data_IF_810668098706
#
_entry.id   IF_810668098706
#
_cell.length_a   1.000
_cell.length_b   1.000
_cell.length_c   1.000
_cell.angle_alpha   90.00
_cell.angle_beta   90.00
_cell.angle_gamma   90.00
#
_symmetry.space_group_name_H-M   'P 1'
#
loop_
_entity.id
_entity.type
_entity.pdbx_description
1 polymer ?
#
# COMPACT_ATOMS: atom_id res chain seq x y z
N UNK A 1 -35.31 0.85 -100.94
CA UNK A 1 -35.76 1.01 -99.34
C UNK A 1 -34.63 0.30 -98.33
N UNK A 2 -34.73 0.56 -97.44
CA UNK A 2 -34.47 -0.11 -95.92
C UNK A 2 -32.88 0.02 -96.27
N UNK A 3 -31.94 0.82 -95.56
CA UNK A 3 -31.85 0.60 -93.74
C UNK A 3 -29.97 0.23 -93.57
N UNK A 4 -28.87 0.38 -93.60
CA UNK A 4 -28.59 0.71 -92.24
C UNK A 4 -28.28 -0.82 -91.09
N UNK A 5 -26.94 -1.31 -90.74
CA UNK A 5 -26.47 -0.44 -90.03
C UNK A 5 -24.78 -1.09 -89.83
N UNK A 6 -24.02 -0.03 -89.37
CA UNK A 6 -22.68 -0.79 -89.03
C UNK A 6 -22.59 -2.11 -87.55
N UNK A 7 -21.38 -2.46 -87.50
CA UNK A 7 -20.92 -2.51 -85.88
C UNK A 7 -19.36 -3.04 -86.15
N UNK A 8 -18.33 -2.26 -85.76
CA UNK A 8 -16.98 -2.89 -85.58
C UNK A 8 -16.79 -3.46 -84.20
N UNK A 9 -15.78 -3.90 -84.12
CA UNK A 9 -15.00 -4.66 -82.84
C UNK A 9 -13.85 -4.94 -83.21
N UNK A 10 -12.95 -3.97 -82.18
CA UNK A 10 -11.44 -4.09 -81.81
C UNK A 10 -11.28 -2.97 -80.40
N UNK A 11 -10.26 -3.73 -80.02
CA UNK A 11 -9.92 -4.99 -78.96
C UNK A 11 -9.92 -4.37 -77.58
N UNK A 12 -9.89 -5.71 -76.66
CA UNK A 12 -10.55 -5.36 -74.87
C UNK A 12 -9.07 -4.82 -74.37
N UNK A 13 -9.20 -4.01 -73.57
CA UNK A 13 -8.15 -3.83 -72.60
C UNK A 13 -8.17 -4.51 -71.66
N UNK A 14 -6.97 -5.03 -71.40
CA UNK A 14 -6.93 -5.87 -70.24
C UNK A 14 -6.76 -5.05 -68.94
N UNK A 15 -7.74 -4.66 -68.07
CA UNK A 15 -7.77 -4.39 -67.01
C UNK A 15 -6.78 -4.79 -65.68
N UNK A 16 -5.60 -4.01 -65.25
CA UNK A 16 -4.81 -4.87 -64.16
C UNK A 16 -5.69 -4.52 -63.02
N UNK A 17 -5.85 -5.60 -62.13
CA UNK A 17 -6.97 -5.60 -60.82
C UNK A 17 -5.57 -5.59 -60.06
N UNK A 18 -5.82 -3.89 -59.20
CA UNK A 18 -5.50 -3.58 -57.99
C UNK A 18 -5.59 -4.02 -57.12
N UNK A 19 -4.31 -4.44 -56.41
CA UNK A 19 -4.53 -5.47 -54.94
C UNK A 19 -5.25 -4.35 -54.31
N UNK A 20 -5.98 -4.57 -53.08
CA UNK A 20 -6.29 -4.17 -51.99
C UNK A 20 -5.40 -3.39 -51.25
N UNK A 21 -5.23 -2.38 -50.34
CA UNK A 21 -4.13 -1.52 -49.45
C UNK A 21 -4.83 -2.38 -48.78
N UNK A 22 -3.81 -2.72 -47.50
CA UNK A 22 -4.09 -3.18 -46.16
C UNK A 22 -5.19 -2.32 -45.24
N UNK A 23 -6.50 -2.32 -45.11
CA UNK A 23 -7.26 -1.57 -44.49
C UNK A 23 -6.62 -1.30 -42.99
N UNK A 24 -5.87 -0.32 -42.91
CA UNK A 24 -5.55 0.06 -41.59
C UNK A 24 -6.33 -0.02 -40.49
N UNK A 25 -6.70 -0.93 -39.36
CA UNK A 25 -7.58 -1.16 -38.64
C UNK A 25 -7.91 0.06 -37.88
N UNK A 26 -9.35 0.44 -38.58
CA UNK A 26 -9.53 1.49 -37.67
C UNK A 26 -9.75 1.90 -36.33
N UNK A 27 -8.95 2.73 -35.80
CA UNK A 27 -9.33 2.62 -34.01
C UNK A 27 -10.49 2.64 -33.70
N UNK A 28 -10.58 1.84 -32.52
CA UNK A 28 -11.83 1.50 -32.06
C UNK A 28 -12.63 2.99 -31.46
N UNK A 29 -13.78 3.28 -30.83
CA UNK A 29 -14.71 4.03 -30.37
C UNK A 29 -13.40 4.81 -29.02
N UNK A 30 -13.38 6.28 -29.21
CA UNK A 30 -12.32 6.87 -28.22
C UNK A 30 -13.10 6.04 -26.29
N UNK A 31 -14.00 5.99 -25.77
CA UNK A 31 -14.16 5.51 -24.51
C UNK A 31 -14.10 4.13 -24.45
N UNK A 32 -14.08 3.21 -25.76
CA UNK A 32 -14.01 1.78 -25.61
C UNK A 32 -12.13 1.21 -25.58
N UNK A 33 -11.13 2.74 -26.12
CA UNK A 33 -10.08 2.23 -26.27
C UNK A 33 -9.81 3.01 -24.69
N UNK A 34 -10.19 3.58 -23.94
CA UNK A 34 -9.65 4.00 -22.79
C UNK A 34 -10.29 2.83 -21.77
N UNK A 35 -11.42 2.09 -21.67
CA UNK A 35 -11.33 0.21 -21.08
C UNK A 35 -10.69 -0.34 -21.51
N UNK A 36 -10.10 -0.67 -22.44
CA UNK A 36 -8.68 -1.29 -22.63
C UNK A 36 -7.78 -1.42 -22.47
N UNK A 37 -7.47 0.14 -22.68
CA UNK A 37 -5.88 0.71 -21.60
C UNK A 37 -6.34 0.09 -20.37
N UNK A 38 -7.59 0.62 -19.61
CA UNK A 38 -7.41 0.20 -18.26
C UNK A 38 -7.39 -1.24 -17.87
N UNK A 39 -7.96 -1.94 -19.21
CA UNK A 39 -7.28 -3.80 -18.24
C UNK A 39 -6.10 -4.29 -18.78
N UNK A 40 -5.45 -3.64 -19.77
CA UNK A 40 -3.90 -4.05 -20.32
C UNK A 40 -3.32 -3.15 -18.56
N UNK A 41 -3.86 -1.65 -18.23
CA UNK A 41 -2.59 -1.79 -17.16
C UNK A 41 -2.81 -2.35 -15.86
N UNK A 42 -4.25 -2.97 -15.65
CA UNK A 42 -4.84 -4.00 -14.36
C UNK A 42 -3.61 -5.18 -14.83
N UNK A 43 -3.62 -6.08 -16.06
CA UNK A 43 -3.01 -6.83 -16.33
C UNK A 43 -1.38 -6.50 -16.09
N UNK A 44 -0.83 -5.66 -15.93
CA UNK A 44 0.38 -5.23 -15.77
C UNK A 44 0.67 -5.70 -14.06
N UNK A 45 -0.38 -5.29 -12.78
CA UNK A 45 -0.33 -5.45 -11.89
C UNK A 45 0.33 -7.25 -11.24
N UNK A 46 -0.21 -7.99 -11.10
CA UNK A 46 0.22 -9.58 -11.15
C UNK A 46 1.70 -9.38 -11.32
N UNK A 47 2.36 -8.58 -12.67
CA UNK A 47 3.59 -8.56 -13.04
C UNK A 47 4.61 -8.36 -12.06
N UNK A 48 4.06 -6.74 -11.61
CA UNK A 48 5.16 -5.60 -11.10
C UNK A 48 4.74 -6.16 -9.72
N UNK A 49 4.03 -6.86 -8.92
CA UNK A 49 4.38 -7.84 -8.01
C UNK A 49 5.47 -8.63 -7.66
N UNK A 50 5.17 -9.59 -8.40
CA UNK A 50 5.94 -10.85 -8.71
C UNK A 50 7.51 -10.56 -9.33
N UNK A 51 7.58 -9.28 -10.00
CA UNK A 51 8.83 -8.96 -10.99
C UNK A 51 10.61 -8.88 -10.44
N UNK A 52 10.83 -9.36 -11.53
CA UNK A 52 12.72 -9.74 -11.09
C UNK A 52 13.42 -8.61 -11.13
N UNK A 53 14.62 -7.91 -9.95
CA UNK A 53 15.42 -6.83 -10.75
C UNK A 53 16.06 -7.89 -11.95
N UNK A 54 16.08 -6.61 -12.77
CA UNK A 54 16.88 -6.94 -13.86
C UNK A 54 18.51 -6.31 -13.82
N UNK A 55 19.00 -4.93 -13.28
CA UNK A 55 20.09 -4.27 -13.27
C UNK A 55 20.91 -5.40 -11.99
N UNK A 56 22.38 -5.07 -12.14
CA UNK A 56 23.10 -6.04 -11.06
C UNK A 56 23.72 -4.63 -10.47
N UNK A 57 24.61 -5.13 -9.65
CA UNK A 57 25.26 -4.03 -8.51
C UNK A 57 26.19 -3.08 -9.12
N UNK A 58 26.87 -3.47 -10.21
CA UNK A 58 28.11 -3.13 -10.55
C UNK A 58 27.61 -1.81 -11.61
N UNK A 59 26.73 -2.19 -12.12
CA UNK A 59 26.36 -0.52 -13.17
C UNK A 59 25.08 0.01 -12.22
N UNK A 60 25.03 0.11 -10.88
CA UNK A 60 24.23 0.87 -10.26
C UNK A 60 24.45 2.16 -9.71
N UNK A 61 23.89 3.06 -9.98
CA UNK A 61 23.95 4.56 -9.71
C UNK A 61 22.70 5.13 -8.93
N UNK A 62 22.47 5.07 -8.00
CA UNK A 62 21.48 5.63 -7.03
C UNK A 62 21.36 7.06 -7.65
N UNK A 63 21.67 7.88 -7.48
CA UNK A 63 21.10 9.50 -7.90
C UNK A 63 21.05 8.98 -9.17
N UNK A 64 21.21 8.84 -10.42
CA UNK A 64 20.86 8.67 -11.50
C UNK A 64 18.96 7.63 -11.39
N UNK A 65 18.92 6.43 -10.57
CA UNK A 65 18.00 5.92 -10.57
C UNK A 65 16.98 6.66 -9.40
N UNK A 66 17.42 7.56 -8.77
CA UNK A 66 15.71 8.53 -8.06
C UNK A 66 15.54 9.36 -8.70
N UNK A 67 16.68 9.76 -9.85
CA UNK A 67 16.25 10.81 -10.73
C UNK A 67 15.52 10.69 -11.49
N UNK A 68 15.70 9.19 -12.57
CA UNK A 68 14.66 8.47 -13.19
C UNK A 68 13.36 8.10 -12.75
N UNK A 69 12.97 7.87 -11.54
CA UNK A 69 12.18 7.38 -11.39
C UNK A 69 10.99 8.91 -10.57
N UNK A 70 12.00 9.80 -10.66
CA UNK A 70 11.23 11.16 -10.23
C UNK A 70 11.01 11.55 -11.41
N UNK A 71 11.54 11.88 -12.49
CA UNK A 71 11.33 12.08 -13.93
C UNK A 71 9.86 11.06 -14.41
N UNK A 72 9.84 10.19 -14.21
CA UNK A 72 9.02 9.14 -14.68
C UNK A 72 7.69 9.24 -14.07
N UNK A 73 7.60 9.56 -12.53
CA UNK A 73 6.60 10.15 -11.56
C UNK A 73 5.96 11.11 -12.19
N UNK A 74 6.39 12.35 -12.57
CA UNK A 74 6.33 13.08 -13.03
C UNK A 74 5.79 13.29 -14.92
N UNK A 75 6.17 12.39 -15.15
CA UNK A 75 5.68 12.21 -16.67
C UNK A 75 4.48 11.55 -16.48
N UNK A 76 4.17 10.65 -15.69
CA UNK A 76 2.88 9.67 -15.69
C UNK A 76 1.51 10.80 -14.92
N UNK A 77 1.88 11.67 -14.14
CA UNK A 77 1.05 12.54 -13.58
C UNK A 77 0.53 13.55 -14.73
N UNK A 78 1.81 14.28 -15.57
CA UNK A 78 1.55 14.78 -16.90
C UNK A 78 0.63 14.47 -17.66
N UNK A 79 0.75 13.01 -17.63
CA UNK A 79 -0.44 11.95 -18.81
C UNK A 79 -1.73 11.88 -18.49
N UNK A 80 -1.43 11.83 -17.45
CA UNK A 80 -3.15 11.74 -15.98
C UNK A 80 -3.62 13.10 -16.62
N UNK A 81 -3.17 13.69 -16.30
CA UNK A 81 -3.29 15.81 -16.25
C UNK A 81 -4.30 15.96 -17.94
N UNK A 82 -3.17 15.33 -18.89
CA UNK A 82 -3.69 15.70 -20.39
C UNK A 82 -4.85 14.60 -20.47
N UNK A 83 -4.91 13.91 -20.44
CA UNK A 83 -6.20 12.86 -19.97
C UNK A 83 -7.50 13.22 -19.66
N UNK A 84 -7.49 13.35 -18.17
CA UNK A 84 -8.34 14.37 -17.13
C UNK A 84 -9.11 15.84 -18.17
N UNK A 85 -8.18 16.27 -18.65
CA UNK A 85 -8.71 17.60 -19.37
C UNK A 85 -9.23 17.88 -20.56
N UNK A 86 -8.33 16.96 -21.73
CA UNK A 86 -9.09 16.36 -22.79
C UNK A 86 -10.25 15.57 -22.60
N UNK A 87 -10.78 14.71 -21.80
CA UNK A 87 -11.93 13.96 -21.49
C UNK A 87 -13.29 14.78 -20.75
N UNK A 88 -12.60 15.64 -20.00
CA UNK A 88 -13.72 16.64 -19.44
C UNK A 88 -14.06 17.64 -20.40
N UNK A 89 -13.42 18.24 -21.37
CA UNK A 89 -14.02 18.67 -22.30
C UNK A 89 -15.22 18.39 -23.49
N UNK A 90 -15.70 19.06 -23.57
CA UNK A 90 -16.35 18.55 -25.27
C UNK A 90 -15.55 19.95 -26.40
N UNK A 91 -15.62 19.32 -27.40
CA UNK A 91 -16.19 17.54 -27.95
C UNK A 91 -14.94 16.77 -27.58
N UNK A 92 -15.80 15.41 -27.45
CA UNK A 92 -14.87 14.54 -26.81
C UNK A 92 -13.81 13.99 -28.18
N UNK A 93 -12.41 13.55 -27.93
CA UNK A 93 -11.05 13.67 -28.74
C UNK A 93 -11.84 12.73 -29.65
N UNK A 94 -11.20 12.89 -30.83
CA UNK A 94 -11.02 12.03 -32.04
C UNK A 94 -10.30 10.58 -31.66
N UNK A 95 -11.23 9.53 -32.13
CA UNK A 95 -10.41 8.17 -32.09
C UNK A 95 -8.76 7.92 -31.91
N UNK A 96 -8.41 9.15 -33.22
CA UNK A 96 -6.99 8.81 -33.71
C UNK A 96 -5.91 9.77 -32.24
N UNK A 97 -6.54 10.72 -32.01
CA UNK A 97 -5.92 11.44 -30.83
C UNK A 97 -5.89 10.74 -29.65
N UNK A 98 -7.07 9.96 -29.03
CA UNK A 98 -7.72 8.71 -28.30
C UNK A 98 -6.51 8.04 -28.34
N UNK A 99 -5.90 7.42 -29.37
CA UNK A 99 -5.56 6.44 -29.74
C UNK A 99 -3.81 6.82 -29.30
N UNK A 100 -3.40 8.32 -29.75
CA UNK A 100 -2.22 8.47 -29.19
C UNK A 100 -1.76 9.03 -27.68
N UNK A 101 -2.77 9.82 -26.85
CA UNK A 101 -3.12 9.68 -25.58
C UNK A 101 -3.10 8.23 -24.59
N UNK A 102 -3.75 6.90 -24.97
CA UNK A 102 -3.66 5.75 -24.63
C UNK A 102 -2.23 5.43 -24.67
N UNK A 103 -1.49 5.43 -25.93
CA UNK A 103 0.11 5.08 -26.06
C UNK A 103 0.44 5.92 -25.76
N UNK A 104 0.43 6.96 -25.22
CA UNK A 104 1.59 8.04 -24.26
C UNK A 104 1.39 7.40 -22.47
N UNK A 105 0.20 7.08 -21.94
CA UNK A 105 -0.21 6.99 -20.99
C UNK A 105 0.65 5.79 -21.00
N UNK A 106 0.27 4.34 -21.27
CA UNK A 106 1.10 3.02 -21.50
C UNK A 106 2.54 2.90 -21.50
N UNK A 107 2.97 4.05 -22.88
CA UNK A 107 4.45 4.07 -22.39
C UNK A 107 5.34 4.90 -21.04
N UNK A 108 4.34 6.02 -20.68
CA UNK A 108 4.89 6.41 -19.60
C UNK A 108 4.59 5.48 -18.53
N UNK A 109 3.98 4.50 -18.32
CA UNK A 109 3.41 3.52 -17.08
C UNK A 109 4.31 2.29 -17.32
N UNK A 110 5.05 2.17 -18.72
CA UNK A 110 5.85 1.29 -18.44
C UNK A 110 7.28 1.68 -18.98
N UNK A 111 7.77 2.99 -18.38
CA UNK A 111 8.97 4.02 -18.06
C UNK A 111 9.25 3.62 -16.65
N UNK A 112 7.79 3.88 -15.70
CA UNK A 112 8.10 3.67 -14.46
C UNK A 112 8.43 2.39 -13.89
N UNK A 113 7.33 1.64 -15.09
CA UNK A 113 8.07 0.19 -14.11
C UNK A 113 9.23 -0.25 -14.61
N UNK A 114 9.83 0.01 -15.55
CA UNK A 114 11.08 -0.41 -16.07
C UNK A 114 12.20 -0.01 -15.31
N UNK A 115 12.05 1.82 -14.17
CA UNK A 115 12.89 2.01 -13.42
C UNK A 115 12.86 0.99 -12.46
N UNK A 116 11.79 0.78 -11.70
CA UNK A 116 11.23 -0.08 -10.91
C UNK A 116 12.34 -1.00 -10.52
N UNK A 117 12.63 -1.88 -12.15
CA UNK A 117 13.04 -2.89 -11.76
C UNK A 117 14.66 -2.88 -12.39
N UNK A 118 15.03 -1.99 -12.57
CA UNK A 118 16.53 -1.09 -12.11
C UNK A 118 17.01 -1.20 -11.25
N UNK A 119 16.29 -1.26 -9.68
CA UNK A 119 16.51 -1.08 -8.73
C UNK A 119 17.24 -2.39 -8.50
N UNK A 120 18.59 -3.06 -7.89
CA UNK A 120 18.69 -4.02 -7.51
C UNK A 120 18.71 -4.57 -6.24
N UNK A 121 18.45 -5.98 -5.55
CA UNK A 121 18.12 -6.79 -4.35
C UNK A 121 18.92 -6.33 -3.01
N UNK A 122 20.07 -6.16 -3.56
CA UNK A 122 21.31 -6.03 -2.80
C UNK A 122 21.42 -4.02 -2.02
N UNK A 123 20.28 -3.61 -2.85
CA UNK A 123 20.01 -1.99 -2.44
C UNK A 123 18.88 -2.02 -1.18
N UNK A 124 18.50 -3.27 -0.77
CA UNK A 124 17.56 -3.21 0.36
C UNK A 124 16.00 -4.17 -0.37
N UNK A 125 15.45 -5.07 0.63
CA UNK A 125 14.52 -5.92 0.17
C UNK A 125 13.45 -5.19 0.76
N UNK A 126 13.89 -4.24 1.76
CA UNK A 126 12.47 -3.04 2.63
C UNK A 126 12.72 -1.90 1.30
N UNK A 127 13.50 -1.57 0.75
CA UNK A 127 13.38 -0.13 -0.01
C UNK A 127 12.85 -0.70 -1.21
N UNK A 128 13.32 -1.89 -1.67
CA UNK A 128 12.66 -2.43 -2.57
C UNK A 128 11.16 -2.80 -2.72
N UNK A 129 10.78 -3.35 -1.56
CA UNK A 129 9.54 -3.79 -0.90
C UNK A 129 8.66 -1.96 -0.95
N UNK A 130 9.08 -0.99 -1.12
CA UNK A 130 8.66 0.31 -1.07
C UNK A 130 8.24 1.25 -2.48
N UNK A 131 9.32 1.07 -3.05
CA UNK A 131 8.90 1.64 -4.65
C UNK A 131 8.22 0.57 -5.28
N UNK A 132 8.34 -0.70 -5.25
CA UNK A 132 7.59 -1.80 -5.83
C UNK A 132 5.93 -0.92 -5.41
N UNK A 133 5.70 -1.04 -4.21
CA UNK A 133 4.45 -0.43 -3.69
C UNK A 133 4.17 0.91 -3.99
N UNK A 134 4.76 1.67 -3.77
CA UNK A 134 4.73 2.79 -4.96
C UNK A 134 4.82 2.91 -6.53
N UNK A 135 5.31 2.16 -7.07
CA UNK A 135 4.85 1.59 -8.47
C UNK A 135 3.65 1.02 -8.71
N UNK A 136 3.16 0.58 -7.87
CA UNK A 136 1.62 -0.61 -7.83
C UNK A 136 0.35 0.62 -7.94
N UNK A 137 0.92 1.48 -6.84
CA UNK A 137 -0.07 2.29 -6.45
C UNK A 137 -0.51 3.86 -7.70
N UNK A 138 0.86 3.55 -8.09
CA UNK A 138 0.60 4.61 -9.44
C UNK A 138 -0.25 3.87 -10.94
N UNK A 139 0.23 2.49 -10.92
CA UNK A 139 -0.19 1.63 -12.02
C UNK A 139 -1.92 1.19 -11.82
N UNK A 140 -2.02 1.28 -10.34
CA UNK A 140 -3.23 1.13 -9.92
C UNK A 140 -4.34 2.32 -10.38
N UNK A 141 -3.73 3.54 -9.71
CA UNK A 141 -4.12 4.77 -9.66
C UNK A 141 -4.70 5.35 -11.22
N UNK A 142 -3.91 5.11 -12.01
CA UNK A 142 -4.38 5.44 -13.31
C UNK A 142 -4.89 4.53 -14.09
N UNK A 143 -5.19 2.88 -13.38
CA UNK A 143 -6.33 2.46 -14.44
C UNK A 143 -7.57 2.51 -13.71
N UNK A 144 -7.84 3.58 -12.34
CA UNK A 144 -8.93 3.79 -12.30
C UNK A 144 -9.18 5.35 -12.60
N UNK A 145 -8.36 6.05 -13.19
CA UNK A 145 -8.31 7.04 -13.52
C UNK A 145 -9.26 6.61 -15.21
N UNK A 146 -8.85 6.01 -15.64
CA UNK A 146 -9.50 5.38 -17.24
C UNK A 146 -10.63 4.89 -16.72
N UNK A 147 -10.61 4.13 -16.16
CA UNK A 147 -12.20 4.24 -15.81
C UNK A 147 -13.28 4.93 -15.26
N UNK A 148 -12.74 6.13 -14.83
CA UNK A 148 -13.67 7.14 -14.32
C UNK A 148 -13.97 7.52 -15.85
N UNK A 149 -12.83 7.61 -16.36
CA UNK A 149 -12.87 8.61 -17.83
C UNK A 149 -14.36 8.41 -18.76
N UNK A 150 -13.64 6.78 -18.76
CA UNK A 150 -14.81 6.06 -19.24
C UNK A 150 -16.55 5.74 -19.18
N UNK A 151 -16.56 5.78 -17.69
CA UNK A 151 -18.26 5.63 -16.98
C UNK A 151 -18.36 7.52 -17.10
N UNK A 152 -17.94 8.64 -17.00
CA UNK A 152 -18.09 9.56 -16.58
C UNK A 152 -17.55 10.39 -17.57
N UNK A 153 -17.44 10.62 -18.94
CA UNK A 153 -16.64 11.74 -19.96
C UNK A 153 -17.25 12.76 -19.78
N UNK A 154 -16.74 13.65 -19.66
CA UNK A 154 -17.43 15.70 -19.65
C UNK A 154 -17.91 15.43 -18.38
N UNK A 155 -17.99 14.83 -17.33
CA UNK A 155 -18.22 15.74 -15.85
C UNK A 155 -17.60 16.83 -15.60
N UNK A 156 -17.84 17.74 -15.36
CA UNK A 156 -16.41 18.81 -14.58
C UNK A 156 -16.03 17.71 -12.69
N UNK A 157 -14.82 18.56 -12.72
CA UNK A 157 -14.56 17.77 -11.56
C UNK A 157 -14.88 18.38 -10.14
N UNK A 158 -16.04 18.57 -10.10
CA UNK A 158 -16.77 19.36 -9.31
C UNK A 158 -17.26 19.02 -7.62
N UNK A 159 -17.03 17.39 -7.83
CA UNK A 159 -17.91 16.97 -6.24
C UNK A 159 -17.50 15.83 -5.82
N UNK A 160 -17.03 14.59 -7.62
CA UNK A 160 -16.83 13.27 -6.97
C UNK A 160 -15.58 12.84 -7.36
N UNK A 161 -15.78 13.30 -8.78
CA UNK A 161 -14.48 12.60 -10.17
C UNK A 161 -13.14 12.93 -9.57
N UNK A 162 -13.04 13.97 -8.16
CA UNK A 162 -11.87 14.48 -7.75
C UNK A 162 -10.92 13.40 -7.17
N UNK A 163 -11.42 12.08 -6.68
CA UNK A 163 -10.97 11.38 -5.55
C UNK A 163 -9.96 10.57 -6.54
N UNK A 164 -10.51 9.94 -7.92
CA UNK A 164 -9.61 9.25 -8.82
C UNK A 164 -8.75 9.99 -9.09
N UNK A 165 -8.59 11.22 -10.37
CA UNK A 165 -7.72 11.40 -10.33
C UNK A 165 -6.62 12.29 -9.44
N UNK A 166 -7.21 12.34 -7.66
CA UNK A 166 -6.14 12.39 -7.09
C UNK A 166 -5.67 11.16 -6.53
N UNK A 167 -6.07 9.93 -6.93
CA UNK A 167 -5.37 8.87 -6.63
C UNK A 167 -4.05 8.86 -7.03
N UNK A 168 -4.00 8.40 -8.66
CA UNK A 168 -3.10 8.89 -8.99
C UNK A 168 -1.89 10.10 -8.99
N UNK A 169 -2.74 10.85 -8.90
CA UNK A 169 -1.26 12.21 -8.29
C UNK A 169 -0.66 11.90 -7.11
N UNK A 170 -1.64 11.85 -6.37
CA UNK A 170 -1.03 11.04 -4.39
C UNK A 170 0.15 10.17 -4.44
N UNK A 171 -0.21 9.17 -5.46
CA UNK A 171 0.54 8.15 -6.14
C UNK A 171 1.69 8.77 -6.30
N UNK A 172 1.90 9.58 -7.25
CA UNK A 172 3.13 10.01 -8.13
C UNK A 172 3.67 11.06 -6.80
N UNK A 173 2.95 11.67 -5.75
CA UNK A 173 3.43 12.75 -5.03
C UNK A 173 4.25 11.80 -3.81
N UNK A 174 4.12 10.76 -4.30
CA UNK A 174 4.63 9.85 -2.66
C UNK A 174 6.02 9.63 -3.04
N UNK A 175 6.52 9.31 -4.50
CA UNK A 175 7.70 9.10 -5.36
C UNK A 175 8.73 9.63 -4.50
N UNK A 176 9.15 11.38 -4.50
CA UNK A 176 10.02 11.62 -3.66
C UNK A 176 9.88 11.52 -2.49
N UNK A 177 9.05 11.06 -1.28
CA UNK A 177 9.10 11.12 -0.35
C UNK A 177 8.89 9.58 -0.28
N UNK A 178 9.20 9.06 -0.48
CA UNK A 178 9.87 7.54 -0.74
C UNK A 178 11.38 7.82 0.10
N UNK A 179 11.69 7.04 1.90
CA UNK A 179 12.84 7.86 2.24
C UNK A 179 13.89 6.70 1.05
N UNK A 180 15.02 7.88 1.12
CA UNK A 180 15.73 7.60 -0.14
C UNK A 180 17.24 7.24 0.56
N UNK A 181 17.26 6.56 2.07
CA UNK A 181 17.86 6.32 2.75
C UNK A 181 16.65 5.00 3.82
N UNK A 182 17.41 4.07 4.41
CA UNK A 182 16.79 3.79 5.45
C UNK A 182 16.60 4.51 6.70
N UNK A 183 15.36 5.00 6.69
CA UNK A 183 14.88 6.16 7.99
C UNK A 183 13.00 5.60 7.56
N UNK A 184 12.71 4.76 8.47
CA UNK A 184 11.27 4.04 8.72
C UNK A 184 10.50 5.33 8.66
N UNK A 185 9.32 5.18 7.63
CA UNK A 185 8.07 6.10 8.32
C UNK A 185 7.25 5.42 9.02
N UNK A 186 8.04 5.38 10.49
CA UNK A 186 6.90 4.93 11.51
C UNK A 186 5.93 6.15 11.38
N UNK A 187 5.24 6.76 10.90
CA UNK A 187 4.04 7.62 10.73
C UNK A 187 3.04 7.40 12.25
N UNK A 188 3.14 8.40 12.54
CA UNK A 188 2.56 8.27 14.13
C UNK A 188 1.04 8.32 13.79
N UNK A 189 0.60 7.16 14.09
CA UNK A 189 -0.78 6.31 13.84
C UNK A 189 -0.53 6.41 15.74
N UNK A 190 -1.53 6.39 16.52
CA UNK A 190 -1.44 6.16 17.98
C UNK A 190 -3.00 5.23 17.42
N UNK A 191 -2.82 4.13 16.92
CA UNK A 191 -4.07 2.93 16.73
C UNK A 191 -5.09 2.93 17.96
N UNK A 192 -4.82 2.92 18.97
CA UNK A 192 -5.58 2.71 20.54
C UNK A 192 -5.87 4.01 21.08
N UNK A 193 -5.68 5.12 20.58
CA UNK A 193 -6.30 6.32 21.46
C UNK A 193 -7.61 5.91 21.53
N UNK A 194 -8.45 5.24 20.42
CA UNK A 194 -9.75 5.50 20.47
C UNK A 194 -10.52 4.13 21.65
N UNK A 195 -9.00 3.34 21.49
CA UNK A 195 -9.47 1.89 22.88
C UNK A 195 -9.37 3.23 24.30
N UNK A 196 -8.42 3.52 24.72
CA UNK A 196 -8.32 4.14 25.30
C UNK A 196 -9.22 5.36 26.41
N UNK A 197 -10.12 5.83 25.44
CA UNK A 197 -11.41 6.46 25.16
C UNK A 197 -12.52 5.82 25.89
N UNK A 198 -12.70 4.97 25.01
CA UNK A 198 -13.95 3.89 25.18
C UNK A 198 -14.06 3.37 26.84
N UNK A 199 -12.82 2.71 26.89
CA UNK A 199 -12.71 2.21 28.42
C UNK A 199 -12.80 3.55 29.48
N UNK A 200 -12.53 4.89 29.40
CA UNK A 200 -13.02 5.82 30.00
C UNK A 200 -14.52 6.41 30.10
N UNK A 201 -14.76 6.13 29.08
CA UNK A 201 -16.37 6.44 28.56
C UNK A 201 -17.19 5.16 29.91
N UNK A 202 -17.03 4.35 29.36
CA UNK A 202 -17.72 2.96 29.95
C UNK A 202 -17.64 2.77 32.04
N UNK A 203 -16.64 3.93 32.19
CA UNK A 203 -16.49 4.18 33.54
C UNK A 203 -17.15 5.30 33.88
N UNK A 204 -17.12 6.40 33.40
CA UNK A 204 -17.87 7.28 33.80
C UNK A 204 -19.49 7.70 34.08
N UNK A 205 -20.38 6.38 33.19
CA UNK A 205 -21.63 6.49 33.13
C UNK A 205 -22.48 4.98 33.66
N UNK A 206 -21.71 4.95 34.98
CA UNK A 206 -22.42 4.43 35.91
C UNK A 206 -22.99 4.72 37.36
N UNK A 207 -23.51 5.99 37.34
CA UNK A 207 -23.85 6.35 38.22
C UNK A 207 -25.43 7.67 37.73
N UNK A 208 -26.84 7.26 37.01
CA UNK A 208 -27.75 7.13 37.11
C UNK A 208 -28.70 6.91 36.12
N UNK A 209 -28.89 5.70 36.49
CA UNK A 209 -30.18 5.18 36.25
C UNK A 209 -31.02 4.35 36.99
N UNK A 210 -32.18 4.35 38.42
CA UNK A 210 -32.70 3.55 39.15
C UNK A 210 -33.92 3.75 38.10
N UNK A 211 -33.96 2.78 37.46
CA UNK A 211 -35.12 2.19 37.16
C UNK A 211 -35.04 0.82 36.46
N UNK A 212 -35.63 0.26 37.61
CA UNK A 212 -36.17 -1.32 37.33
C UNK A 212 -37.38 -1.51 36.59
N UNK A 213 -37.38 -2.10 35.31
CA UNK A 213 -38.47 -2.80 34.74
C UNK A 213 -38.09 -3.61 33.50
N UNK A 214 -38.61 -4.82 33.47
CA UNK A 214 -38.74 -6.36 32.10
C UNK A 214 -37.12 -7.10 32.04
N UNK A 215 -37.33 -8.00 32.26
CA UNK A 215 -36.12 -9.03 31.90
C UNK A 215 -36.39 -9.36 30.58
N UNK A 216 -35.55 -8.73 29.95
CA UNK A 216 -34.22 -8.92 28.76
C UNK A 216 -33.18 -9.99 29.20
N UNK A 217 -32.78 -11.32 28.72
CA UNK A 217 -31.92 -12.35 28.58
C UNK A 217 -30.46 -10.98 28.80
N UNK A 218 -30.24 -10.26 29.21
CA UNK A 218 -28.96 -9.35 29.12
C UNK A 218 -27.78 -10.01 28.13
N UNK A 219 -27.13 -9.47 27.13
CA UNK A 219 -26.12 -10.01 26.03
C UNK A 219 -25.11 -9.96 26.94
N UNK A 220 -25.00 -10.59 27.67
CA UNK A 220 -24.09 -10.52 28.85
C UNK A 220 -22.48 -11.04 28.28
N UNK A 221 -22.57 -11.33 27.13
CA UNK A 221 -21.14 -11.98 26.20
C UNK A 221 -20.86 -10.64 25.40
N UNK A 222 -21.67 -9.58 25.50
CA UNK A 222 -20.81 -8.06 24.90
C UNK A 222 -20.25 -6.87 26.37
N UNK A 223 -19.87 -7.52 26.79
CA UNK A 223 -19.82 -6.47 28.13
C UNK A 223 -18.29 -7.34 28.53
N UNK A 224 -17.19 -6.38 29.05
CA UNK A 224 -16.39 -6.91 29.81
C UNK A 224 -16.71 -7.50 31.51
N UNK A 225 -16.21 -8.01 31.68
CA UNK A 225 -16.08 -8.26 33.36
C UNK A 225 -15.15 -7.87 33.51
N UNK A 226 -15.42 -7.30 35.85
CA UNK A 226 -13.78 -7.25 36.24
C UNK A 226 -12.98 -7.90 35.99
N UNK A 227 -12.75 -9.21 36.35
CA UNK A 227 -11.94 -10.33 35.84
C UNK A 227 -11.16 -9.92 34.54
N UNK A 228 -12.27 -9.58 33.54
CA UNK A 228 -11.25 -9.12 31.76
C UNK A 228 -10.99 -7.16 31.91
N UNK A 229 -11.67 -6.75 32.67
CA UNK A 229 -11.12 -5.18 32.55
C UNK A 229 -9.54 -5.09 33.78
N UNK A 230 -9.19 -6.08 35.04
CA UNK A 230 -8.09 -6.07 35.29
C UNK A 230 -7.15 -6.63 34.65
N UNK A 231 -7.49 -7.67 33.42
CA UNK A 231 -6.20 -8.30 32.56
C UNK A 231 -5.94 -7.36 31.15
N UNK A 232 -7.07 -6.71 30.93
CA UNK A 232 -6.85 -5.71 29.93
C UNK A 232 -5.59 -4.65 30.38
N UNK A 233 -5.35 -4.21 31.83
CA UNK A 233 -4.79 -3.22 31.93
C UNK A 233 -2.87 -3.52 32.04
N UNK A 234 -2.50 -4.84 31.78
CA UNK A 234 -1.75 -5.22 31.44
C UNK A 234 -1.02 -5.83 30.10
N UNK A 235 -2.49 -6.01 29.39
CA UNK A 235 -2.23 -6.17 27.88
C UNK A 235 -2.07 -4.58 27.50
N UNK A 236 -2.90 -3.38 27.42
CA UNK A 236 -2.57 -2.47 27.57
C UNK A 236 -1.28 -1.46 27.59
N UNK A 237 -0.98 -2.10 28.85
CA UNK A 237 0.80 -1.77 28.87
C UNK A 237 1.65 -2.77 28.08
N UNK A 238 1.59 -3.52 27.99
CA UNK A 238 2.34 -4.47 26.51
C UNK A 238 2.28 -3.39 25.44
N UNK A 239 1.20 -3.00 25.19
CA UNK A 239 0.69 -2.51 23.79
C UNK A 239 1.72 -1.24 23.72
N UNK A 240 1.49 -0.72 24.86
CA UNK A 240 2.29 0.70 25.15
C UNK A 240 4.06 0.34 25.12
N UNK A 241 4.52 0.04 25.64
CA UNK A 241 5.54 -0.80 25.82
C UNK A 241 6.51 -1.25 24.04
N UNK A 242 5.49 -2.19 23.12
CA UNK A 242 5.70 -2.19 22.37
C UNK A 242 5.95 -0.93 21.20
N UNK A 243 4.96 0.31 21.45
CA UNK A 243 5.38 1.53 20.59
C UNK A 243 6.35 2.11 20.97
N UNK A 244 6.78 1.80 22.60
CA UNK A 244 7.99 2.42 23.08
C UNK A 244 9.22 1.93 22.50
N UNK A 245 9.05 0.46 22.29
CA UNK A 245 9.79 -0.12 21.62
C UNK A 245 10.68 0.29 20.36
N UNK A 246 9.22 0.11 19.42
CA UNK A 246 9.59 0.80 17.88
C UNK A 246 10.16 2.09 17.98
N UNK A 247 10.16 2.89 18.65
CA UNK A 247 10.00 4.32 18.57
C UNK A 247 11.81 4.69 18.67
N UNK A 248 12.02 3.85 20.27
CA UNK A 248 13.47 3.74 20.02
C UNK A 248 14.56 2.94 19.29
N UNK A 249 13.87 1.72 18.87
CA UNK A 249 14.81 1.28 17.57
C UNK A 249 14.72 2.32 16.58
N UNK A 250 13.83 2.95 16.17
CA UNK A 250 13.80 4.36 15.45
C UNK A 250 14.78 5.64 15.34
N UNK A 251 14.59 5.86 16.69
CA UNK A 251 15.92 6.73 16.88
C UNK A 251 17.24 6.29 16.34
N UNK A 252 17.37 4.74 16.57
CA UNK A 252 18.94 4.27 16.95
C UNK A 252 19.33 4.12 15.16
N UNK A 253 18.03 3.47 14.71
CA UNK A 253 18.55 3.44 12.98
C UNK A 253 18.76 4.92 12.49
N UNK A 254 18.13 6.21 12.75
CA UNK A 254 17.97 7.09 12.13
C UNK A 254 19.86 8.14 12.62
N UNK A 255 20.04 7.75 13.80
CA UNK A 255 21.37 7.64 14.68
C UNK A 255 22.17 7.53 14.15
N UNK A 256 21.95 6.11 14.38
CA UNK A 256 23.68 5.39 14.12
C UNK A 256 23.81 4.40 12.48
N UNK A 257 22.19 4.20 11.85
CA UNK A 257 22.38 3.72 10.76
C UNK A 257 23.62 4.42 9.58
N UNK A 258 23.36 3.09 8.57
CA UNK A 258 24.71 2.99 7.79
C UNK A 258 24.69 2.37 6.77
N UNK A 259 24.72 3.07 5.79
CA UNK A 259 24.16 2.77 4.38
C UNK A 259 24.73 1.56 3.28
N UNK A 260 25.85 1.33 4.04
CA UNK A 260 26.45 -0.09 3.99
C UNK A 260 26.05 -1.03 4.28
N UNK A 261 25.52 -1.37 5.50
CA UNK A 261 24.86 -1.98 6.28
C UNK A 261 23.69 -2.73 6.18
N UNK A 262 23.17 -2.87 4.73
CA UNK A 262 21.89 -2.88 4.23
C UNK A 262 20.90 -4.23 4.60
N UNK A 263 21.78 -5.33 4.85
CA UNK A 263 21.41 -6.47 5.32
C UNK A 263 20.47 -6.02 6.73
N UNK A 264 21.60 -5.84 7.39
CA UNK A 264 21.27 -5.76 8.85
C UNK A 264 20.32 -4.27 9.49
N UNK A 265 19.69 -3.80 8.27
CA UNK A 265 18.65 -2.71 8.34
C UNK A 265 17.77 -3.53 8.17
N UNK A 266 17.66 -4.24 6.80
CA UNK A 266 16.37 -5.18 6.18
C UNK A 266 16.10 -5.96 7.76
N UNK A 267 17.53 -7.15 8.43
CA UNK A 267 16.64 -7.66 9.56
C UNK A 267 16.23 -6.98 10.53
N UNK A 268 16.51 -6.03 10.90
CA UNK A 268 15.61 -4.65 11.78
C UNK A 268 14.36 -4.26 11.42
N UNK A 269 13.80 -4.17 10.30
CA UNK A 269 12.62 -4.26 9.31
C UNK A 269 12.01 -4.83 9.79
N UNK A 270 12.39 -6.35 9.20
CA UNK A 270 11.86 -7.13 9.14
C UNK A 270 10.70 -7.85 10.24
N UNK A 271 12.04 -8.11 11.26
CA UNK A 271 11.25 -7.58 12.88
C UNK A 271 10.16 -7.15 13.72
N UNK A 272 10.63 -5.79 12.68
CA UNK A 272 9.44 -4.94 13.06
C UNK A 272 8.19 -4.89 12.98
N UNK A 273 7.92 -5.29 11.42
CA UNK A 273 6.87 -5.19 10.71
C UNK A 273 6.11 -6.79 11.67
N UNK A 274 6.69 -7.54 12.29
CA UNK A 274 5.83 -8.36 13.02
C UNK A 274 5.50 -8.17 13.86
N UNK A 275 5.63 -7.18 14.53
CA UNK A 275 5.31 -6.38 16.10
C UNK A 275 4.20 -5.97 15.81
N UNK A 276 3.27 -5.20 14.78
CA UNK A 276 1.70 -4.32 14.60
C UNK A 276 1.08 -5.57 14.37
N UNK A 277 1.01 -7.08 13.23
CA UNK A 277 0.46 -7.45 13.53
C UNK A 277 0.07 -8.60 14.90
N UNK A 278 1.25 -8.56 15.74
CA UNK A 278 1.16 -9.12 16.66
C UNK A 278 0.37 -8.72 18.10
N UNK A 279 0.48 -6.79 18.04
CA UNK A 279 -0.63 -6.05 18.61
C UNK A 279 -1.98 -6.08 18.58
N UNK A 280 -2.11 -5.89 17.14
CA UNK A 280 -3.22 -6.28 16.38
C UNK A 280 -4.11 -7.23 16.82
N UNK A 281 -3.42 -8.70 16.48
CA UNK A 281 -3.89 -10.07 17.13
C UNK A 281 -4.76 -9.98 18.76
N UNK A 282 -3.45 -9.17 19.52
CA UNK A 282 -3.73 -9.16 20.94
C UNK A 282 -5.21 -8.35 21.30
N UNK A 283 -5.30 -7.01 20.37
CA UNK A 283 -6.27 -6.14 20.66
C UNK A 283 -7.56 -6.81 20.12
N UNK A 284 -7.59 -7.45 19.43
CA UNK A 284 -8.63 -8.20 18.76
C UNK A 284 -8.81 -9.03 19.46
N UNK A 285 -8.09 -10.26 19.76
CA UNK A 285 -8.38 -11.18 21.55
C UNK A 285 -8.96 -10.53 22.79
N UNK A 286 -8.66 -9.10 23.06
CA UNK A 286 -9.52 -8.42 23.81
C UNK A 286 -10.79 -7.98 24.22
N UNK A 287 -11.56 -7.88 22.55
CA UNK A 287 -12.66 -7.54 22.57
C UNK A 287 -13.72 -8.47 23.47
N UNK A 288 -14.99 -8.73 23.60
CA UNK A 288 -15.71 -9.29 23.85
C UNK A 288 -16.38 -10.03 22.97
N UNK A 289 -16.43 -11.58 23.44
CA UNK A 289 -16.39 -12.02 24.65
C UNK A 289 -14.97 -12.52 24.69
N UNK A 290 -14.34 -12.34 25.74
CA UNK A 290 -12.57 -12.25 25.85
C UNK A 290 -12.45 -13.74 26.43
N UNK A 291 -11.31 -14.10 25.86
CA UNK A 291 -10.98 -15.60 26.19
C UNK A 291 -9.65 -14.96 26.73
N UNK A 292 -9.30 -15.53 28.05
CA UNK A 292 -8.15 -15.18 28.57
C UNK A 292 -6.92 -16.08 28.62
N UNK A 293 -6.91 -17.52 27.55
CA UNK A 293 -6.38 -18.30 27.49
C UNK A 293 -5.56 -18.00 26.12
N UNK A 294 -6.78 -17.13 25.06
CA UNK A 294 -6.15 -16.33 23.80
C UNK A 294 -5.31 -15.26 24.07
N UNK A 295 -6.00 -14.57 24.90
CA UNK A 295 -5.03 -13.31 25.28
C UNK A 295 -3.29 -13.83 25.87
N UNK A 296 -3.45 -14.45 26.86
CA UNK A 296 -1.98 -14.94 27.03
C UNK A 296 -1.09 -15.45 26.08
N UNK A 297 -2.16 -16.48 25.08
CA UNK A 297 -0.72 -16.68 24.00
C UNK A 297 -0.62 -15.86 22.88
N UNK A 298 -1.30 -14.86 23.09
CA UNK A 298 -1.29 -13.74 21.63
C UNK A 298 -0.56 -12.50 22.61
N UNK A 299 -0.46 -12.44 23.94
CA UNK A 299 0.55 -11.43 24.74
C UNK A 299 1.99 -12.57 24.51
N UNK A 300 2.19 -13.42 24.96
CA UNK A 300 3.17 -14.16 24.97
C UNK A 300 3.81 -14.15 23.67
N UNK A 301 3.44 -14.45 22.44
CA UNK A 301 3.79 -14.14 20.88
C UNK A 301 4.21 -12.45 20.80
N UNK A 302 3.38 -11.57 21.28
CA UNK A 302 3.94 -10.04 21.24
C UNK A 302 5.28 -10.28 21.70
N UNK A 303 5.15 -10.27 23.05
CA UNK A 303 6.47 -10.36 24.17
C UNK A 303 7.88 -11.15 23.44
N UNK A 304 7.71 -12.24 22.58
CA UNK A 304 8.27 -12.98 21.73
C UNK A 304 8.75 -12.41 20.75
N UNK A 305 8.21 -11.24 20.00
CA UNK A 305 8.51 -10.47 18.62
C UNK A 305 9.07 -9.27 19.39
N UNK A 306 9.17 -8.73 20.14
CA UNK A 306 9.72 -7.71 20.98
C UNK A 306 11.22 -7.90 21.52
N UNK A 307 10.98 -8.53 22.33
CA UNK A 307 12.52 -9.04 22.45
C UNK A 307 13.51 -9.84 21.38
N UNK A 308 12.63 -10.33 20.32
CA UNK A 308 13.33 -10.90 19.21
C UNK A 308 13.96 -9.55 18.54
N UNK A 309 13.16 -8.29 18.57
CA UNK A 309 13.58 -7.10 17.73
C UNK A 309 14.77 -6.49 18.80
N UNK A 310 14.68 -6.06 19.75
CA UNK A 310 15.36 -5.77 20.43
C UNK A 310 16.95 -6.24 20.55
N UNK A 311 16.84 -7.51 20.77
CA UNK A 311 18.24 -8.76 20.49
C UNK A 311 18.98 -8.39 18.93
N UNK A 312 18.27 -8.20 18.18
CA UNK A 312 18.63 -8.17 16.45
C UNK A 312 19.11 -6.86 16.51
N UNK A 313 18.48 -5.68 17.23
CA UNK A 313 18.79 -4.57 17.42
C UNK A 313 20.07 -4.24 17.59
N UNK A 314 20.13 -4.89 19.46
CA UNK A 314 21.28 -4.44 20.17
C UNK A 314 22.45 -5.41 19.59
N UNK A 315 22.27 -7.02 18.63
CA UNK A 315 23.74 -7.83 17.69
C UNK A 315 23.93 -6.87 16.59
N UNK A 316 23.17 -5.73 16.06
CA UNK A 316 23.55 -5.11 14.83
C UNK A 316 24.63 -3.81 15.06
N UNK A 317 24.88 -3.11 13.93
CA UNK A 317 25.38 -1.76 14.03
C UNK A 317 24.84 -0.67 14.34
N UNK A 318 24.04 -0.74 14.74
CA UNK A 318 22.67 0.36 15.27
C UNK A 318 22.55 0.42 16.86
N UNK A 319 23.71 -0.66 17.30
CA UNK A 319 23.33 -0.72 18.77
C UNK A 319 23.77 0.53 19.51
N UNK A 320 22.69 0.89 20.44
CA UNK A 320 23.33 1.83 21.58
C UNK A 320 24.53 1.87 22.06
N UNK A 321 24.97 2.73 22.40
CA UNK A 321 26.61 2.62 23.51
C UNK A 321 26.28 2.23 24.93
N UNK A 322 27.02 1.25 25.43
CA UNK A 322 26.98 0.68 26.16
C UNK A 322 26.54 1.61 27.76
N UNK A 323 26.88 2.51 27.74
CA UNK A 323 26.48 3.68 28.72
C UNK A 323 25.42 3.97 28.48
N UNK A 324 24.36 4.04 27.42
CA UNK A 324 22.81 4.33 27.22
C UNK A 324 22.12 3.36 26.79
N UNK A 325 22.49 1.74 27.09
CA UNK A 325 21.42 1.09 27.11
C UNK A 325 20.22 0.96 28.21
N UNK A 326 19.26 1.18 27.08
CA UNK A 326 17.52 0.76 27.43
C UNK A 326 17.13 -0.05 27.41
N UNK A 327 17.76 -0.83 26.36
CA UNK A 327 17.25 -1.95 25.85
C UNK A 327 16.87 -2.87 26.83
N UNK A 328 17.75 -3.28 28.18
CA UNK A 328 17.42 -4.00 29.31
C UNK A 328 16.22 -3.49 30.13
N UNK A 329 16.04 -2.40 30.02
CA UNK A 329 14.91 -1.27 30.53
C UNK A 329 13.45 -2.13 30.32
N UNK A 330 13.94 -1.71 28.93
CA UNK A 330 12.53 -2.26 27.94
C UNK A 330 12.34 -3.74 28.20
N UNK A 331 13.06 -4.86 27.86
CA UNK A 331 13.08 -6.28 28.39
C UNK A 331 12.03 -6.19 29.77
N UNK A 332 12.83 -5.55 30.64
CA UNK A 332 12.46 -5.96 31.94
C UNK A 332 10.78 -5.25 32.33
N UNK A 333 10.49 -4.05 31.56
CA UNK A 333 8.61 -3.99 31.65
C UNK A 333 8.02 -4.86 30.52
N UNK A 334 8.39 -5.26 29.31
CA UNK A 334 7.27 -6.15 28.99
C UNK A 334 7.36 -7.59 29.57
N UNK A 335 8.69 -7.59 30.47
CA UNK A 335 8.68 -9.15 30.95
C UNK A 335 7.54 -9.09 32.49
N UNK A 336 7.54 -7.67 33.10
CA UNK A 336 6.68 -7.13 34.02
C UNK A 336 5.09 -7.59 33.55
N UNK A 337 4.65 -6.76 32.43
CA UNK A 337 3.56 -7.21 31.46
C UNK A 337 3.34 -8.51 31.55
N UNK A 338 4.39 -9.15 30.98
CA UNK A 338 4.28 -10.81 30.49
C UNK A 338 3.38 -11.16 32.03
N UNK A 339 4.26 -11.32 33.13
CA UNK A 339 3.95 -11.82 34.49
C UNK A 339 2.61 -11.68 34.95
N UNK A 340 2.35 -10.72 34.66
CA UNK A 340 1.14 -9.94 35.58
C UNK A 340 -0.13 -10.34 34.99
N UNK A 341 -0.30 -10.79 32.76
CA UNK A 341 -0.96 -11.43 32.50
C UNK A 341 -0.99 -12.82 32.75
N UNK A 342 -0.01 -13.26 33.20
CA UNK A 342 0.02 -14.80 33.47
C UNK A 342 -0.15 -15.38 35.11
N UNK A 343 -0.63 -14.32 35.94
CA UNK A 343 -1.02 -14.28 37.11
C UNK A 343 -2.06 -14.17 37.52
N UNK A 344 -2.89 -13.10 35.70
CA UNK A 344 -4.12 -13.32 35.78
C UNK A 344 -4.94 -14.06 35.18
N UNK A 345 -4.01 -14.86 34.37
CA UNK A 345 -5.02 -16.05 33.65
C UNK A 345 -4.62 -17.06 34.08
N UNK A 346 -4.13 -17.18 35.37
CA UNK A 346 -3.81 -18.41 35.74
C UNK A 346 -5.03 -19.48 35.91
N UNK A 347 -5.52 -19.40 36.39
CA UNK A 347 -6.99 -20.17 36.44
C UNK A 347 -7.58 -20.84 35.38
N UNK A 348 -7.13 -20.68 34.36
CA UNK A 348 -7.62 -20.79 32.49
C UNK A 348 -6.25 -22.62 32.46
N UNK A 349 -4.94 -22.91 33.19
CA UNK A 349 -3.81 -23.81 33.31
C UNK A 349 -3.99 -24.90 34.03
N UNK A 350 -4.88 -24.76 34.98
CA UNK A 350 -5.06 -25.72 35.86
C UNK A 350 -6.34 -26.76 35.56
N UNK A 351 -6.81 -27.18 35.15
CA UNK A 351 -7.60 -28.01 34.81
C UNK A 351 -7.33 -29.01 33.16
#
# INVERSE_FOLDING_TARGET
MSHHCQLGRSPASASVAQAPAPVMASPGPPLEQLRRLAVELRLLLPRVRVGEARATTEEFNREVFWRRLDEAAVKVSREATALTTVFSGLPLPSSQETQRLCKQVYAAIKAIIAVYYSLPKDQGITLRKLVRGTTLDIVDGMAQLLEVLFVNPAQSPENNDLISCNSVWVACQQVPRIPRAFSFAVEECDPYSGLLNDIEEDTSDNYNNEDDVLGFPTNQDLYWSEEDQELIIPCLALVRASKACLKKIQILVAENGKKDQVAQLDDIVDICDEISPSVDDLVLSIYPPMCHLTVRINSAKLVSVLKKALEITKASHVAPQPEDSWIPLLINAVDRCMNSIKELSQGELEL
#
